data_IF_376969757090
#
_entry.id   IF_376969757090
#
_cell.length_a   1.000
_cell.length_b   1.000
_cell.length_c   1.000
_cell.angle_alpha   90.00
_cell.angle_beta   90.00
_cell.angle_gamma   90.00
#
_symmetry.space_group_name_H-M   'P 1'
#
loop_
_entity.id
_entity.type
_entity.pdbx_description
1 polymer ?
#
# COMPACT_ATOMS: atom_id res chain seq x y z
N UNK A 1 -15.66 6.42 -8.63
CA UNK A 1 -14.80 5.22 -9.08
C UNK A 1 -13.76 5.79 -10.14
N UNK A 2 -14.25 6.26 -10.97
CA UNK A 2 -12.87 6.62 -12.23
C UNK A 2 -12.14 7.41 -11.38
N UNK A 3 -12.81 8.53 -10.54
CA UNK A 3 -11.28 9.49 -10.17
C UNK A 3 -9.96 8.97 -8.82
N UNK A 4 -10.33 7.72 -8.80
CA UNK A 4 -9.02 7.10 -8.06
C UNK A 4 -8.46 6.31 -9.04
N UNK A 5 -9.03 5.67 -10.47
CA UNK A 5 -8.55 5.06 -11.89
C UNK A 5 -7.53 5.65 -12.46
N UNK A 6 -7.87 6.89 -12.39
CA UNK A 6 -7.33 8.02 -13.25
C UNK A 6 -5.64 8.29 -12.87
N UNK A 7 -4.96 8.55 -11.66
CA UNK A 7 -3.61 8.88 -11.59
C UNK A 7 -3.34 7.34 -11.73
N UNK A 8 -3.68 5.89 -11.56
CA UNK A 8 -3.40 4.84 -11.76
C UNK A 8 -3.29 4.53 -13.57
N UNK A 9 -3.59 5.27 -14.58
CA UNK A 9 -3.11 5.53 -16.13
C UNK A 9 -1.77 6.15 -16.05
N UNK A 10 -1.43 6.61 -14.99
CA UNK A 10 -0.08 7.09 -15.26
C UNK A 10 1.00 5.92 -14.33
N UNK A 11 1.96 5.86 -15.39
CA UNK A 11 3.02 4.98 -15.24
C UNK A 11 4.04 4.99 -13.40
N UNK A 12 3.81 4.01 -12.91
CA UNK A 12 4.25 3.97 -11.27
C UNK A 12 5.82 4.82 -10.99
N UNK A 13 6.53 4.78 -12.06
CA UNK A 13 7.64 5.69 -11.77
C UNK A 13 7.54 6.99 -12.11
N UNK A 14 6.55 7.61 -12.86
CA UNK A 14 5.97 8.74 -13.06
C UNK A 14 5.32 9.44 -11.74
N UNK A 15 4.48 8.52 -10.72
CA UNK A 15 4.19 8.97 -10.03
C UNK A 15 4.78 9.32 -8.53
N UNK A 16 5.60 8.29 -8.69
CA UNK A 16 6.55 8.38 -7.59
C UNK A 16 7.85 9.82 -7.93
N UNK A 17 7.72 10.11 -9.39
CA UNK A 17 8.60 11.27 -9.44
C UNK A 17 7.77 12.59 -9.06
N UNK A 18 6.45 12.85 -9.14
CA UNK A 18 5.55 13.47 -9.11
C UNK A 18 5.36 13.88 -7.10
N UNK A 19 5.48 12.11 -6.57
CA UNK A 19 5.54 12.49 -4.98
C UNK A 19 6.95 13.20 -4.35
N UNK A 20 8.33 13.04 -5.26
CA UNK A 20 9.68 13.49 -5.38
C UNK A 20 9.25 15.11 -5.33
N UNK A 21 8.37 14.98 -6.25
CA UNK A 21 8.50 17.18 -6.38
C UNK A 21 7.22 17.51 -4.94
N UNK A 22 6.70 16.93 -4.87
CA UNK A 22 5.73 17.14 -3.38
C UNK A 22 6.43 17.11 -2.08
N UNK A 23 7.24 16.70 -2.21
CA UNK A 23 7.81 16.67 -0.86
C UNK A 23 9.37 17.18 -0.63
N UNK A 24 9.37 17.57 -1.94
CA UNK A 24 10.74 18.10 -1.80
C UNK A 24 10.58 19.43 -0.87
N UNK A 25 11.92 20.10 -0.36
CA UNK A 25 12.42 21.09 0.74
C UNK A 25 11.87 22.44 0.10
N UNK A 26 11.57 22.63 -1.13
CA UNK A 26 10.56 23.66 -1.89
C UNK A 26 9.63 23.26 -2.51
N UNK A 27 9.12 21.74 -2.06
CA UNK A 27 8.15 21.81 -2.54
C UNK A 27 6.74 21.62 -2.20
N UNK A 28 5.36 21.52 -2.93
CA UNK A 28 4.43 21.90 -2.46
C UNK A 28 3.74 21.84 -0.99
N UNK A 29 4.32 20.44 -0.32
CA UNK A 29 4.19 20.36 0.87
C UNK A 29 4.38 21.64 1.38
N UNK A 30 5.97 21.84 1.51
CA UNK A 30 6.59 22.46 2.44
C UNK A 30 5.92 24.15 2.27
N UNK A 31 5.38 24.27 0.75
CA UNK A 31 5.00 25.72 0.29
C UNK A 31 3.52 25.77 0.81
N UNK A 32 3.13 25.03 1.24
CA UNK A 32 1.49 24.96 2.09
C UNK A 32 1.86 25.18 3.48
N UNK A 33 2.92 24.42 3.97
CA UNK A 33 3.03 25.10 5.64
C UNK A 33 3.69 26.43 5.74
N UNK A 34 3.98 26.83 4.68
CA UNK A 34 4.88 28.20 4.92
C UNK A 34 3.50 29.24 4.64
N UNK A 35 2.64 29.24 3.50
CA UNK A 35 0.88 29.66 4.03
C UNK A 35 0.64 29.97 5.10
N UNK A 36 0.26 28.39 5.30
CA UNK A 36 -0.27 28.40 7.02
C UNK A 36 0.51 28.56 7.83
N UNK A 37 1.65 29.75 7.58
CA UNK A 37 2.14 30.03 9.08
C UNK A 37 3.26 29.35 9.80
N UNK A 38 3.28 27.77 9.39
CA UNK A 38 3.90 26.46 10.66
C UNK A 38 5.74 27.02 10.19
N UNK A 39 6.25 27.57 9.25
CA UNK A 39 7.28 27.31 8.91
C UNK A 39 7.93 28.62 7.85
N UNK A 40 8.72 29.12 8.08
CA UNK A 40 9.10 30.31 7.38
C UNK A 40 10.35 29.90 6.51
N UNK A 41 9.63 29.39 4.84
CA UNK A 41 10.63 29.41 3.70
C UNK A 41 11.77 30.32 3.55
N UNK A 42 11.29 31.56 3.84
CA UNK A 42 12.37 32.62 3.02
C UNK A 42 13.65 32.81 4.30
N UNK A 43 13.30 32.39 5.69
CA UNK A 43 14.12 32.46 6.57
C UNK A 43 15.38 30.87 6.36
N UNK A 44 14.90 30.14 5.43
CA UNK A 44 15.22 29.16 5.22
C UNK A 44 14.80 28.07 5.49
N UNK A 45 13.87 27.97 6.80
CA UNK A 45 12.97 26.56 7.43
C UNK A 45 12.60 25.94 6.40
N UNK A 46 12.67 24.47 6.63
CA UNK A 46 12.19 23.52 5.59
C UNK A 46 11.58 21.67 6.56
N UNK A 47 10.82 21.17 6.36
CA UNK A 47 10.45 20.24 6.86
C UNK A 47 11.40 19.24 6.08
N UNK A 48 12.22 18.15 5.69
CA UNK A 48 13.07 17.24 5.72
C UNK A 48 11.83 16.09 4.87
N UNK A 49 11.00 15.75 4.49
CA UNK A 49 10.04 15.08 4.13
C UNK A 49 11.02 13.41 3.60
N UNK A 50 11.90 14.04 2.78
CA UNK A 50 12.38 12.86 1.92
C UNK A 50 13.33 12.22 2.64
N UNK A 51 13.54 12.32 4.18
CA UNK A 51 14.64 11.80 4.85
C UNK A 51 13.26 11.06 6.06
N UNK A 52 12.46 10.41 6.16
CA UNK A 52 11.70 10.05 7.00
C UNK A 52 10.60 8.70 6.28
N UNK A 53 10.74 7.80 6.92
CA UNK A 53 10.88 6.59 6.90
C UNK A 53 8.76 6.52 6.34
N UNK A 54 8.45 7.12 7.23
CA UNK A 54 7.22 7.65 6.95
C UNK A 54 6.45 8.00 5.60
N UNK A 55 7.31 8.75 5.41
CA UNK A 55 6.94 9.85 3.47
C UNK A 55 7.31 8.27 3.05
N UNK A 56 8.18 7.73 3.11
CA UNK A 56 8.43 6.10 2.17
C UNK A 56 7.15 5.41 2.18
N UNK A 57 6.81 5.32 3.53
CA UNK A 57 5.39 4.21 4.06
C UNK A 57 4.08 4.54 3.33
N UNK A 58 4.01 5.75 3.22
CA UNK A 58 2.58 6.67 2.59
C UNK A 58 2.57 6.89 1.84
N UNK A 59 3.92 7.04 0.90
CA UNK A 59 3.92 6.52 -0.99
C UNK A 59 3.56 4.92 -1.37
N UNK A 60 4.56 4.16 -1.12
CA UNK A 60 4.25 2.85 -1.01
C UNK A 60 2.38 2.38 -0.68
N UNK A 61 2.23 3.26 0.10
CA UNK A 61 0.17 2.76 0.53
C UNK A 61 -0.24 3.58 -0.57
N UNK A 62 -0.16 4.57 -1.11
CA UNK A 62 -0.60 5.24 -1.92
C UNK A 62 -0.51 4.37 -3.49
N UNK A 63 0.55 3.94 -3.64
CA UNK A 63 1.17 3.43 -5.03
C UNK A 63 0.94 2.12 -5.06
N UNK A 64 0.25 1.23 -3.78
CA UNK A 64 -0.45 0.41 -4.64
C UNK A 64 -2.10 -0.03 -3.57
N UNK A 65 -2.35 1.01 -2.62
CA UNK A 65 -3.83 1.06 -2.08
C UNK A 65 -5.01 0.45 -3.17
N UNK A 66 -4.97 0.85 -4.06
CA UNK A 66 -6.12 0.20 -5.55
C UNK A 66 -6.23 -1.21 -5.52
N UNK A 67 -4.88 -1.68 -5.14
CA UNK A 67 -4.87 -3.44 -5.31
C UNK A 67 -5.55 -4.44 -4.14
N UNK A 68 -5.80 -3.53 -2.94
CA UNK A 68 -6.35 -3.72 -2.14
C UNK A 68 -7.77 -3.38 -2.17
N UNK A 69 -8.37 -2.08 -2.83
CA UNK A 69 -9.51 -1.75 -3.04
C UNK A 69 -10.61 -2.69 -3.66
N UNK A 70 -9.51 -3.02 -4.95
CA UNK A 70 -10.33 -3.56 -5.86
C UNK A 70 -11.11 -5.00 -5.74
N UNK A 71 -10.47 -5.82 -5.12
CA UNK A 71 -10.73 -7.05 -4.42
C UNK A 71 -11.95 -7.11 -3.23
N UNK A 72 -12.23 -6.01 -2.66
CA UNK A 72 -12.94 -5.59 -1.57
C UNK A 72 -14.29 -4.94 -2.40
N UNK A 73 -14.07 -4.16 -3.51
CA UNK A 73 -15.33 -3.58 -4.02
C UNK A 73 -15.70 -4.87 -4.99
N UNK A 74 -15.01 -6.05 -5.52
CA UNK A 74 -15.78 -6.82 -6.36
C UNK A 74 -16.22 -7.57 -5.13
N UNK A 75 -16.26 -8.21 -4.14
CA UNK A 75 -16.23 -9.11 -3.02
C UNK A 75 -17.84 -8.30 -2.76
N UNK A 76 -17.79 -6.82 -2.58
CA UNK A 76 -18.93 -6.22 -2.09
C UNK A 76 -20.07 -5.88 -2.96
N UNK A 77 -19.36 -5.90 -4.17
CA UNK A 77 -20.82 -5.97 -5.15
C UNK A 77 -21.44 -7.37 -5.82
N UNK A 78 -21.12 -8.29 -4.85
CA UNK A 78 -22.06 -9.75 -4.40
C UNK A 78 -22.71 -9.67 -3.78
N UNK A 79 -23.25 -8.51 -2.95
CA UNK A 79 -23.72 -8.38 -1.04
C UNK A 79 -25.18 -8.44 -2.09
N UNK A 80 -26.24 -9.24 -1.41
CA UNK A 80 -27.16 -9.09 -1.77
C UNK A 80 -28.03 -7.80 -1.16
N UNK A 81 -28.44 -6.90 -1.23
CA UNK A 81 -29.42 -5.67 -1.26
C UNK A 81 -30.49 -5.73 -0.58
N UNK A 82 -31.24 -6.81 -0.64
CA UNK A 82 -32.28 -7.46 0.33
C UNK A 82 -31.56 -7.88 2.30
N UNK A 83 -30.68 -8.19 2.42
CA UNK A 83 -29.95 -8.39 3.23
C UNK A 83 -29.95 -6.95 4.20
N UNK A 84 -29.48 -5.97 3.12
CA UNK A 84 -29.23 -4.86 4.12
C UNK A 84 -30.64 -4.47 4.24
N UNK A 85 -31.72 -4.63 3.57
CA UNK A 85 -32.74 -3.60 3.57
C UNK A 85 -33.85 -3.98 4.44
N UNK A 86 -33.73 -5.42 4.90
CA UNK A 86 -34.61 -6.23 5.72
C UNK A 86 -33.72 -6.28 7.55
N UNK A 87 -32.04 -5.56 7.17
CA UNK A 87 -31.79 -5.74 8.45
C UNK A 87 -31.98 -3.68 8.85
N UNK A 88 -32.55 -2.85 7.84
CA UNK A 88 -32.44 -1.88 8.29
C UNK A 88 -34.30 -1.73 8.92
N UNK A 89 -35.02 -2.46 8.37
CA UNK A 89 -36.56 -2.85 8.44
C UNK A 89 -36.71 -3.10 10.09
N UNK A 90 -35.38 -3.79 10.86
CA UNK A 90 -35.53 -4.76 11.90
C UNK A 90 -34.98 -3.51 13.31
N UNK A 91 -34.43 -2.28 12.57
CA UNK A 91 -34.34 -1.18 13.33
C UNK A 91 -32.82 -1.03 13.68
N UNK A 92 -31.90 -1.91 12.64
CA UNK A 92 -30.70 -2.21 12.87
C UNK A 92 -29.89 -0.69 12.73
N UNK A 93 -28.94 -0.48 13.32
CA UNK A 93 -28.49 0.53 12.30
C UNK A 93 -27.14 0.62 11.79
N UNK A 94 -26.71 1.63 10.98
CA UNK A 94 -25.58 1.73 9.61
C UNK A 94 -24.27 1.06 10.53
N UNK A 95 -24.23 1.45 11.13
CA UNK A 95 -22.77 0.66 11.56
C UNK A 95 -22.86 -0.58 12.56
N UNK A 96 -24.10 -1.10 12.90
CA UNK A 96 -24.19 -2.82 12.93
C UNK A 96 -24.66 -3.13 11.69
N UNK A 97 -24.81 -2.66 10.97
CA UNK A 97 -25.15 -3.31 9.27
C UNK A 97 -23.71 -3.53 8.96
N UNK A 98 -22.42 -2.74 9.02
CA UNK A 98 -21.11 -2.51 8.48
C UNK A 98 -20.63 -3.96 9.26
N UNK A 99 -20.75 -3.93 10.52
CA UNK A 99 -19.52 -4.87 11.34
C UNK A 99 -20.55 -6.57 11.08
N UNK A 100 -21.72 -6.20 11.14
CA UNK A 100 -22.36 -7.64 11.09
C UNK A 100 -22.44 -8.75 9.65
N UNK A 101 -22.74 -7.30 8.45
CA UNK A 101 -23.31 -8.31 7.51
C UNK A 101 -22.03 -7.58 6.39
N UNK A 102 -21.55 -6.31 6.43
CA UNK A 102 -20.59 -5.77 5.27
C UNK A 102 -19.01 -6.22 5.13
N UNK A 103 -19.01 -6.01 6.58
CA UNK A 103 -17.72 -6.56 6.93
C UNK A 103 -17.38 -7.65 6.86
N UNK A 104 -18.22 -8.91 7.31
CA UNK A 104 -17.96 -10.21 7.28
C UNK A 104 -18.13 -10.75 5.81
N UNK A 105 -18.68 -10.17 5.16
CA UNK A 105 -19.10 -11.02 3.90
C UNK A 105 -18.09 -10.27 2.56
N UNK A 106 -17.30 -9.08 3.27
CA UNK A 106 -16.29 -8.87 2.51
C UNK A 106 -14.77 -9.30 2.97
N UNK A 107 -14.66 -10.29 4.24
CA UNK A 107 -13.51 -10.84 4.39
C UNK A 107 -12.50 -11.86 3.42
N UNK A 108 -13.53 -12.12 1.81
CA UNK A 108 -12.18 -12.73 1.25
C UNK A 108 -11.33 -11.70 0.39
N UNK A 109 -12.28 -10.75 0.03
CA UNK A 109 -11.67 -9.44 -0.48
C UNK A 109 -11.02 -8.64 0.00
N UNK A 110 -10.92 -9.03 1.40
CA UNK A 110 -10.19 -8.09 2.67
C UNK A 110 -8.95 -8.57 2.02
N UNK A 111 -8.74 -10.21 2.78
CA UNK A 111 -7.65 -11.44 2.41
C UNK A 111 -6.91 -11.10 1.37
N UNK A 112 -7.56 -11.06 -0.09
CA UNK A 112 -6.82 -11.22 -1.33
C UNK A 112 -6.24 -9.65 -1.41
N UNK A 113 -6.88 -8.58 -1.32
CA UNK A 113 -6.43 -7.75 -1.38
C UNK A 113 -5.31 -6.90 -0.52
N UNK A 114 -5.23 -7.58 0.76
CA UNK A 114 -4.22 -7.47 1.85
C UNK A 114 -3.20 -8.27 1.17
N UNK A 115 -3.26 -9.31 0.82
CA UNK A 115 -2.05 -10.10 0.42
C UNK A 115 -1.23 -9.66 -0.92
N UNK A 116 -2.29 -9.00 -2.07
CA UNK A 116 -1.66 -8.31 -2.80
C UNK A 116 -0.99 -7.53 -2.58
N UNK A 117 -1.68 -6.67 -1.99
CA UNK A 117 -0.66 -5.49 -1.50
C UNK A 117 0.44 -5.41 -0.56
N UNK A 118 0.62 -6.18 0.20
CA UNK A 118 1.68 -6.84 0.92
C UNK A 118 2.75 -7.20 -0.56
N UNK A 119 2.47 -8.03 -1.64
CA UNK A 119 3.37 -8.77 -1.93
C UNK A 119 3.95 -7.81 -2.58
N UNK A 120 3.51 -7.05 -3.48
CA UNK A 120 3.40 -5.52 -4.06
C UNK A 120 4.95 -4.70 -3.24
N UNK A 121 4.03 -4.66 -2.04
CA UNK A 121 4.59 -3.22 -1.51
C UNK A 121 5.77 -4.41 -0.72
N UNK A 122 6.08 -5.49 -0.74
CA UNK A 122 7.43 -6.03 -0.31
C UNK A 122 8.26 -5.74 -1.10
N UNK A 123 7.93 -5.81 -2.19
CA UNK A 123 8.88 -6.03 -3.54
C UNK A 123 9.08 -4.85 -4.06
N UNK A 124 8.64 -3.71 -3.38
CA UNK A 124 8.93 -2.36 -3.96
C UNK A 124 10.52 -1.86 -3.51
N UNK A 125 10.72 -1.90 -4.89
CA UNK A 125 12.46 -1.02 -4.86
C UNK A 125 12.38 0.37 -5.13
N UNK A 126 11.44 0.78 -5.87
CA UNK A 126 11.67 1.72 -6.69
C UNK A 126 11.62 3.33 -5.62
N UNK A 127 10.12 2.85 -5.21
CA UNK A 127 9.78 4.14 -4.01
C UNK A 127 10.81 4.20 -2.79
N UNK A 128 11.39 3.36 -2.12
CA UNK A 128 12.50 3.83 -1.34
C UNK A 128 13.76 4.31 -1.83
N UNK A 129 14.10 3.61 -3.54
CA UNK A 129 15.47 4.06 -3.62
C UNK A 129 15.06 5.23 -4.37
N UNK A 130 13.78 6.14 -5.04
CA UNK A 130 13.86 7.46 -5.59
C UNK A 130 13.67 8.72 -4.55
N UNK A 131 12.92 8.26 -3.60
CA UNK A 131 12.26 9.57 -2.21
C UNK A 131 13.75 9.28 -1.44
N UNK A 132 14.09 8.19 -1.00
CA UNK A 132 14.47 8.07 0.39
C UNK A 132 16.52 8.23 -0.22
N UNK A 133 16.49 8.82 -1.00
CA UNK A 133 18.03 9.14 -1.71
C UNK A 133 19.04 9.28 -0.43
N UNK A 134 19.67 8.28 -0.22
CA UNK A 134 20.85 8.11 1.02
C UNK A 134 20.27 8.73 2.33
N UNK A 135 18.96 7.83 2.56
CA UNK A 135 18.70 7.46 4.19
C UNK A 135 19.58 6.30 4.37
N UNK A 136 20.00 6.31 5.76
CA UNK A 136 20.65 5.28 6.81
C UNK A 136 19.88 3.92 6.91
N UNK A 137 18.13 3.94 6.65
CA UNK A 137 17.91 2.90 6.70
C UNK A 137 17.20 2.41 5.22
N UNK A 138 18.24 1.16 4.76
CA UNK A 138 17.55 0.50 3.42
C UNK A 138 16.85 -0.14 3.77
N UNK A 139 15.62 -0.59 2.95
CA UNK A 139 14.60 -1.41 3.17
C UNK A 139 15.28 -2.98 2.08
N UNK A 140 14.92 -4.01 2.77
CA UNK A 140 15.37 -5.25 2.74
C UNK A 140 15.03 -5.18 0.59
N UNK A 141 14.01 -4.74 0.36
CA UNK A 141 14.58 -4.88 -1.18
C UNK A 141 15.29 -4.22 -1.91
N UNK A 142 15.63 -3.08 -1.35
CA UNK A 142 17.14 -2.14 -2.12
C UNK A 142 18.24 -2.87 -1.54
N UNK A 143 18.45 -3.81 -0.64
CA UNK A 143 19.71 -3.66 -0.06
C UNK A 143 19.78 -5.15 -1.26
N UNK A 144 19.23 -6.34 -1.17
CA UNK A 144 18.82 -7.22 -2.16
C UNK A 144 19.60 -5.82 -3.82
N UNK A 145 18.93 -5.68 -4.42
CA UNK A 145 19.10 -4.39 -4.99
C UNK A 145 20.97 -4.50 -5.57
N UNK A 146 21.17 -3.74 -3.98
CA UNK A 146 22.70 -3.26 -4.14
C UNK A 146 23.47 -4.53 -3.97
N UNK A 147 23.15 -5.43 -3.52
CA UNK A 147 24.10 -6.94 -3.17
C UNK A 147 24.22 -7.39 -4.65
N UNK A 148 23.29 -6.94 -5.66
CA UNK A 148 23.17 -7.84 -6.76
C UNK A 148 24.04 -7.04 -8.06
N UNK A 149 23.76 -5.29 -8.08
CA UNK A 149 24.42 -4.39 -8.74
C UNK A 149 25.66 -3.47 -8.41
N UNK A 150 25.56 -3.18 -7.15
CA UNK A 150 26.53 -2.49 -6.78
C UNK A 150 27.51 -3.17 -6.27
N UNK A 151 27.73 -4.35 -5.16
CA UNK A 151 28.37 -4.87 -4.23
C UNK A 151 28.97 -6.29 -5.48
N UNK A 152 28.70 -5.91 -6.71
CA UNK A 152 29.00 -7.59 -7.29
C UNK A 152 29.38 -8.81 -7.06
N UNK A 153 27.86 -9.06 -5.82
CA UNK A 153 28.38 -10.41 -4.85
C UNK A 153 26.71 -10.92 -4.90
N UNK A 154 26.59 -11.34 -6.29
CA UNK A 154 25.32 -12.24 -7.22
C UNK A 154 24.69 -13.45 -6.09
N UNK A 155 25.89 -14.00 -5.17
CA UNK A 155 25.66 -15.01 -4.37
C UNK A 155 25.09 -14.31 -3.22
N UNK A 156 25.47 -13.45 -2.68
CA UNK A 156 24.79 -13.03 -1.56
C UNK A 156 23.86 -12.36 -1.70
N UNK A 157 23.25 -12.00 -2.73
CA UNK A 157 22.05 -10.96 -3.52
C UNK A 157 21.17 -11.99 -3.35
N UNK A 158 21.46 -13.36 -3.85
CA UNK A 158 20.52 -14.81 -4.36
C UNK A 158 20.20 -15.33 -3.18
N UNK A 159 21.04 -15.03 -2.02
CA UNK A 159 21.02 -15.91 -0.64
C UNK A 159 19.31 -15.24 0.23
N UNK A 160 19.90 -13.70 -0.33
CA UNK A 160 19.34 -12.41 0.17
C UNK A 160 17.67 -12.46 -0.18
N UNK A 161 17.81 -12.83 -1.95
CA UNK A 161 16.44 -12.93 -2.51
C UNK A 161 15.88 -14.01 -1.85
N UNK A 162 15.84 -14.92 -2.05
CA UNK A 162 15.51 -16.41 -1.68
C UNK A 162 15.00 -16.20 0.18
N UNK A 163 15.91 -15.57 1.12
CA UNK A 163 15.40 -15.62 2.29
C UNK A 163 13.95 -14.49 1.99
N UNK A 164 14.10 -13.43 1.79
CA UNK A 164 12.94 -12.72 1.63
C UNK A 164 11.84 -13.35 1.08
N UNK A 165 11.87 -14.46 -0.03
CA UNK A 165 10.90 -14.63 -0.72
C UNK A 165 10.03 -15.50 0.39
N UNK A 166 11.08 -16.62 1.30
CA UNK A 166 10.45 -17.84 2.29
C UNK A 166 9.70 -16.67 3.25
N UNK A 167 10.28 -15.83 4.19
CA UNK A 167 9.97 -14.74 4.68
C UNK A 167 8.18 -14.62 4.18
N UNK A 168 8.38 -13.67 2.99
CA UNK A 168 6.81 -13.54 2.06
C UNK A 168 6.03 -14.31 2.48
N UNK A 169 6.43 -15.59 2.25
CA UNK A 169 5.69 -16.78 1.71
C UNK A 169 5.17 -17.14 3.32
N UNK A 170 6.01 -17.41 4.18
CA UNK A 170 5.55 -17.33 5.79
C UNK A 170 4.59 -16.56 5.84
N UNK A 171 4.71 -15.18 6.22
CA UNK A 171 3.83 -14.15 6.53
C UNK A 171 2.57 -14.33 5.46
N UNK A 172 2.20 -14.69 4.20
CA UNK A 172 0.96 -15.01 3.79
C UNK A 172 0.57 -16.30 4.01
N UNK A 173 1.36 -16.82 4.48
CA UNK A 173 0.43 -18.81 4.86
C UNK A 173 0.02 -18.49 5.84
N UNK A 174 0.90 -18.11 7.27
CA UNK A 174 0.32 -17.29 8.49
C UNK A 174 -1.05 -16.21 8.33
N UNK A 175 -1.26 -15.72 7.45
CA UNK A 175 -2.13 -14.56 7.61
C UNK A 175 -3.67 -15.36 6.97
N UNK A 176 -2.83 -16.30 5.57
CA UNK A 176 -4.48 -17.09 5.62
C UNK A 176 -4.43 -17.69 6.71
N UNK A 177 -3.77 -18.68 7.20
CA UNK A 177 -4.56 -19.04 8.45
C UNK A 177 -5.01 -18.08 9.53
N UNK A 178 -4.86 -17.41 9.64
CA UNK A 178 -5.92 -16.22 10.68
C UNK A 178 -6.82 -15.89 10.02
N UNK A 179 -6.97 -15.25 9.16
CA UNK A 179 -7.98 -15.34 8.15
C UNK A 179 -8.87 -16.18 7.79
N UNK A 180 -8.40 -16.99 8.44
CA UNK A 180 -9.48 -18.53 8.07
C UNK A 180 -9.84 -18.62 6.29
N UNK A 181 -9.39 -17.99 5.81
CA UNK A 181 -9.69 -17.93 4.24
C UNK A 181 -8.96 -19.37 3.66
N UNK A 182 -10.04 -20.27 2.98
CA UNK A 182 -9.19 -20.85 2.13
C UNK A 182 -8.73 -20.73 0.61
N UNK A 183 -7.77 -21.29 0.04
CA UNK A 183 -7.38 -21.55 -1.26
C UNK A 183 -8.74 -21.08 -2.22
N UNK A 184 -9.62 -21.90 -2.32
CA UNK A 184 -11.25 -22.09 -2.88
C UNK A 184 -11.59 -20.74 -3.04
N UNK A 185 -11.26 -19.29 -2.12
CA UNK A 185 -12.19 -18.17 -1.70
C UNK A 185 -11.30 -17.56 -2.67
N UNK A 186 -10.09 -17.58 -2.89
CA UNK A 186 -9.80 -16.67 -4.16
C UNK A 186 -10.22 -16.75 -5.46
N UNK A 187 -11.12 -18.21 -5.65
CA UNK A 187 -11.46 -18.43 -7.03
C UNK A 187 -12.49 -17.74 -7.12
N UNK A 188 -13.69 -17.77 -5.75
CA UNK A 188 -14.83 -16.95 -6.18
C UNK A 188 -14.69 -15.32 -6.11
N UNK A 189 -13.39 -14.78 -5.83
CA UNK A 189 -13.52 -13.00 -6.27
C UNK A 189 -12.92 -12.65 -7.77
N UNK A 190 -12.90 -13.78 -8.89
CA UNK A 190 -12.73 -13.38 -9.99
C UNK A 190 -13.64 -14.03 -10.93
N UNK A 191 -15.19 -14.93 -10.75
CA UNK A 191 -15.92 -15.33 -11.16
C UNK A 191 -16.95 -14.12 -11.01
#
# INVERSE_FOLDING_TARGET
MLALIIPYAIVELMRVYAWTTIIDNRGLLNSMLDFAGFIDMQAGESIQFKRSALTVFIVIVYTYVLFMVFPILNVMSTLDRNQIDAAKDLGASTFRIQWRIVIPHSKPGIAVGSIATFMLAAGAFSVPRIISRGLQSEWFSQSIYNKFFESENSNVGAAYSFGFTLICFVIVALFMWIMRTRLKDFAKVQS
#
